data_IF_817266136708
#
_entry.id   IF_817266136708
#
_cell.length_a   1.000
_cell.length_b   1.000
_cell.length_c   1.000
_cell.angle_alpha   90.00
_cell.angle_beta   90.00
_cell.angle_gamma   90.00
#
_symmetry.space_group_name_H-M   'P 1'
#
loop_
_entity.id
_entity.type
_entity.pdbx_description
1 polymer ?
#
# COMPACT_ATOMS: atom_id res chain seq x y z
N UNK A 1 13.07 9.56 -13.26
CA UNK A 1 12.28 9.51 -14.35
C UNK A 1 10.79 9.00 -14.31
N UNK A 2 11.68 7.72 -13.73
CA UNK A 2 10.56 6.58 -13.42
C UNK A 2 9.37 6.61 -12.76
N UNK A 3 9.57 7.64 -11.35
CA UNK A 3 8.58 8.58 -10.63
C UNK A 3 7.68 9.36 -10.96
N UNK A 4 8.08 10.30 -11.92
CA UNK A 4 7.34 11.13 -12.48
C UNK A 4 6.13 10.07 -13.71
N UNK A 5 6.60 9.32 -13.81
CA UNK A 5 6.07 8.45 -15.23
C UNK A 5 4.50 7.70 -13.88
N UNK A 6 5.31 6.91 -13.31
CA UNK A 6 4.22 6.63 -11.69
C UNK A 6 3.15 7.72 -11.30
N UNK A 7 3.85 8.56 -11.33
CA UNK A 7 3.27 9.60 -10.42
C UNK A 7 1.85 10.03 -11.71
N UNK A 8 2.31 10.61 -12.85
CA UNK A 8 1.13 10.33 -14.01
C UNK A 8 -0.02 9.76 -14.03
N UNK A 9 0.70 8.78 -14.04
CA UNK A 9 -0.24 7.43 -14.04
C UNK A 9 -1.38 7.36 -12.73
N UNK A 10 -0.95 7.58 -11.88
CA UNK A 10 -1.66 7.72 -10.86
C UNK A 10 -2.74 8.68 -10.59
N UNK A 11 -2.67 9.86 -11.11
CA UNK A 11 -3.04 11.15 -11.14
C UNK A 11 -4.10 11.08 -12.56
N UNK A 12 -3.71 9.95 -13.29
CA UNK A 12 -5.42 9.57 -14.17
C UNK A 12 -5.80 9.10 -13.39
N UNK A 13 -5.93 7.84 -12.31
CA UNK A 13 -6.91 7.23 -11.25
C UNK A 13 -7.98 8.37 -10.60
N UNK A 14 -6.89 9.47 -10.21
CA UNK A 14 -7.68 10.25 -9.37
C UNK A 14 -8.67 11.31 -10.81
N UNK A 15 -8.26 11.47 -11.60
CA UNK A 15 -8.70 12.45 -12.64
C UNK A 15 -10.47 11.46 -12.99
N UNK A 16 -9.85 10.20 -13.10
CA UNK A 16 -11.27 9.17 -13.37
C UNK A 16 -12.16 9.17 -12.35
N UNK A 17 -11.85 9.43 -10.76
CA UNK A 17 -12.93 9.62 -9.76
C UNK A 17 -13.62 10.68 -9.95
N UNK A 18 -12.92 11.96 -10.27
CA UNK A 18 -13.33 13.54 -10.41
C UNK A 18 -14.68 13.47 -11.72
N UNK A 19 -14.40 12.86 -12.60
CA UNK A 19 -15.21 12.83 -13.79
C UNK A 19 -16.10 11.52 -14.05
N UNK A 20 -16.37 10.67 -13.31
CA UNK A 20 -17.50 9.64 -13.63
C UNK A 20 -18.00 9.47 -12.26
N UNK A 21 -19.05 9.54 -12.50
CA UNK A 21 -20.44 9.60 -10.92
C UNK A 21 -20.81 8.76 -10.63
N UNK A 22 -20.83 7.19 -11.97
CA UNK A 22 -21.11 6.07 -11.67
C UNK A 22 -19.83 4.87 -10.90
N UNK A 23 -20.89 4.26 -10.02
CA UNK A 23 -19.61 3.08 -9.07
C UNK A 23 -18.93 2.32 -10.39
N UNK A 24 -19.84 1.44 -11.30
CA UNK A 24 -19.74 0.52 -11.81
C UNK A 24 -18.39 0.52 -12.94
N UNK A 25 -18.63 2.24 -13.37
CA UNK A 25 -18.03 2.87 -14.84
C UNK A 25 -16.36 2.99 -13.83
N UNK A 26 -16.41 3.31 -12.82
CA UNK A 26 -15.13 4.01 -12.24
C UNK A 26 -14.15 2.52 -11.98
N UNK A 27 -15.20 1.47 -11.10
CA UNK A 27 -14.61 0.62 -10.75
C UNK A 27 -13.95 -0.09 -12.14
N UNK A 28 -14.66 -0.21 -13.52
CA UNK A 28 -14.06 -1.10 -14.88
C UNK A 28 -12.88 0.05 -15.71
N UNK A 29 -13.08 1.07 -15.42
CA UNK A 29 -11.82 1.98 -15.50
C UNK A 29 -10.49 1.51 -14.75
N UNK A 30 -10.25 1.83 -13.20
CA UNK A 30 -9.64 1.24 -12.55
C UNK A 30 -9.31 0.11 -12.58
N UNK A 31 -9.87 -1.07 -13.09
CA UNK A 31 -9.48 -2.54 -13.26
C UNK A 31 -8.57 -2.56 -14.35
N UNK A 32 -9.60 -2.07 -15.81
CA UNK A 32 -8.22 -1.47 -17.27
C UNK A 32 -7.21 -1.44 -16.81
N UNK A 33 -7.27 0.09 -16.68
CA UNK A 33 -5.77 0.44 -16.36
C UNK A 33 -5.14 -0.48 -15.61
N UNK A 34 -5.22 -0.71 -14.38
CA UNK A 34 -4.35 -1.59 -13.48
C UNK A 34 -4.26 -3.03 -14.18
N UNK A 35 -4.64 -3.87 -15.06
CA UNK A 35 -4.49 -4.64 -15.90
C UNK A 35 -3.73 -4.54 -16.50
N UNK A 36 -3.93 -3.75 -17.95
CA UNK A 36 -2.67 -2.91 -18.61
C UNK A 36 -1.56 -2.65 -18.49
N UNK A 37 -1.78 -2.21 -16.96
CA UNK A 37 0.05 -2.05 -16.30
C UNK A 37 0.53 -3.37 -15.86
N UNK A 38 -0.30 -4.37 -15.16
CA UNK A 38 0.31 -5.89 -15.08
C UNK A 38 0.79 -6.42 -16.13
N UNK A 39 -0.19 -6.03 -17.28
CA UNK A 39 -0.23 -7.16 -18.77
C UNK A 39 1.65 -6.40 -19.58
N UNK A 40 1.67 -4.82 -19.49
CA UNK A 40 2.63 -3.83 -19.82
C UNK A 40 4.27 -5.01 -18.65
N UNK A 41 4.05 -4.69 -17.66
CA UNK A 41 5.07 -5.45 -17.14
C UNK A 41 4.95 -6.73 -16.86
N UNK A 42 4.24 -7.66 -17.09
CA UNK A 42 4.66 -8.82 -17.86
C UNK A 42 5.65 -8.94 -19.16
N UNK A 43 5.10 -8.18 -19.89
CA UNK A 43 5.51 -7.88 -21.87
C UNK A 43 7.01 -7.28 -21.50
N UNK A 44 7.48 -6.20 -20.36
CA UNK A 44 9.14 -5.86 -20.08
C UNK A 44 9.66 -7.13 -19.42
N UNK A 45 9.15 -7.51 -18.66
CA UNK A 45 9.80 -8.99 -18.30
C UNK A 45 10.41 -9.86 -18.90
N UNK A 46 9.59 -10.47 -19.81
CA UNK A 46 9.56 -11.27 -21.22
C UNK A 46 10.88 -10.52 -22.25
N UNK A 47 10.66 -9.40 -22.41
CA UNK A 47 11.55 -8.82 -22.83
C UNK A 47 13.22 -8.81 -22.69
N UNK A 48 13.46 -8.97 -21.48
CA UNK A 48 14.14 -9.37 -21.02
C UNK A 48 14.83 -8.38 -20.19
N UNK A 49 14.07 -7.64 -19.73
CA UNK A 49 14.70 -6.66 -18.54
C UNK A 49 14.14 -7.27 -17.12
N UNK A 50 15.03 -8.46 -16.50
CA UNK A 50 14.76 -8.93 -15.40
C UNK A 50 14.82 -8.03 -14.33
N UNK A 51 13.47 -8.12 -13.18
CA UNK A 51 13.01 -7.65 -12.34
C UNK A 51 14.65 -7.00 -11.09
N UNK A 52 14.78 -6.22 -11.23
CA UNK A 52 16.39 -5.92 -10.48
C UNK A 52 15.71 -4.74 -9.48
N UNK A 53 15.79 -4.85 -7.99
CA UNK A 53 15.04 -3.65 -7.34
C UNK A 53 16.31 -2.83 -6.87
N UNK A 54 17.34 -3.00 -7.58
CA UNK A 54 18.45 -1.90 -7.22
C UNK A 54 18.44 -0.79 -7.86
N UNK A 55 17.41 -0.75 -9.19
CA UNK A 55 17.96 -0.01 -11.00
C UNK A 55 16.61 0.40 -11.05
N UNK A 56 15.50 0.03 -9.83
CA UNK A 56 13.75 0.78 -10.47
C UNK A 56 13.42 0.29 -11.83
N UNK A 57 13.79 -1.04 -12.35
CA UNK A 57 13.45 -1.25 -13.15
C UNK A 57 11.96 -1.16 -13.61
N UNK A 58 12.23 -0.15 -15.08
CA UNK A 58 10.13 0.00 -15.97
C UNK A 58 9.11 -1.40 -15.39
N UNK A 59 9.62 -2.80 -15.33
CA UNK A 59 9.00 -3.63 -15.50
C UNK A 59 8.98 -3.62 -13.64
N UNK A 60 9.36 -3.52 -12.63
CA UNK A 60 8.96 -3.78 -11.52
C UNK A 60 8.37 -2.91 -11.27
N UNK A 61 8.46 -1.38 -11.74
CA UNK A 61 7.35 -0.24 -10.96
C UNK A 61 5.89 -0.18 -11.73
N UNK A 62 6.15 -1.30 -12.96
CA UNK A 62 4.84 -1.61 -13.95
C UNK A 62 3.78 -2.58 -12.88
N UNK A 63 4.77 -3.72 -12.18
CA UNK A 63 4.18 -4.66 -11.53
C UNK A 63 3.69 -4.11 -10.24
N UNK A 64 4.09 -2.72 -9.87
CA UNK A 64 4.03 -2.70 -8.21
C UNK A 64 3.09 -1.74 -8.39
N UNK A 65 2.77 -0.79 -9.36
CA UNK A 65 2.16 0.45 -9.67
C UNK A 65 0.46 -0.20 -10.54
N UNK A 66 0.05 -1.23 -10.81
CA UNK A 66 -0.58 -2.62 -10.94
C UNK A 66 -1.33 -3.57 -10.15
N UNK A 67 -0.51 -3.94 -9.05
CA UNK A 67 -0.51 -4.50 -7.95
C UNK A 67 -1.30 -3.61 -7.17
N UNK A 68 -1.22 -2.18 -6.89
CA UNK A 68 -1.42 -1.11 -6.31
C UNK A 68 -2.66 -0.17 -6.43
N UNK A 69 -2.90 -0.63 -7.61
CA UNK A 69 -4.27 -0.11 -8.66
C UNK A 69 -5.05 -1.44 -8.54
N UNK A 70 -4.87 -2.76 -8.20
CA UNK A 70 -6.07 -3.98 -8.01
C UNK A 70 -6.41 -3.49 -6.81
N UNK A 71 -5.45 -3.19 -5.45
CA UNK A 71 -5.43 -3.31 -4.33
C UNK A 71 -6.25 -2.16 -4.12
N UNK A 72 -6.05 -0.98 -4.28
CA UNK A 72 -6.53 0.04 -4.73
C UNK A 72 -8.26 0.10 -4.45
N UNK A 73 -8.54 -0.41 -5.95
CA UNK A 73 -9.52 -0.69 -6.30
C UNK A 73 -10.92 -1.91 -5.44
N UNK A 74 -9.95 -3.11 -4.80
CA UNK A 74 -10.40 -4.21 -3.96
C UNK A 74 -10.70 -3.13 -2.69
N UNK A 75 -9.97 -2.20 -2.21
CA UNK A 75 -10.27 -1.26 -1.24
C UNK A 75 -11.66 -0.15 -1.54
N UNK A 76 -11.71 0.53 -2.03
CA UNK A 76 -12.86 0.91 -2.46
C UNK A 76 -13.66 -0.27 -2.59
N UNK A 77 -14.02 -1.14 -3.34
CA UNK A 77 -14.82 -2.26 -3.55
C UNK A 77 -15.28 -2.66 -2.26
N UNK A 78 -14.72 -3.00 -0.85
CA UNK A 78 -14.83 -3.37 0.45
C UNK A 78 -15.49 -1.78 1.10
N UNK A 79 -15.22 -0.83 1.09
CA UNK A 79 -15.57 0.22 1.51
C UNK A 79 -16.91 0.43 0.91
N UNK A 80 -16.82 0.79 -0.17
CA UNK A 80 -18.51 1.77 -0.73
C UNK A 80 -19.19 0.26 -0.70
N UNK A 81 -18.57 -0.62 -1.52
CA UNK A 81 -20.20 -1.57 -2.14
C UNK A 81 -20.69 -2.68 -1.01
N UNK A 82 -19.32 -3.19 -0.14
CA UNK A 82 -20.01 -3.79 0.75
C UNK A 82 -19.97 -3.29 2.54
N UNK A 83 -19.77 -1.71 2.89
CA UNK A 83 -19.82 -1.24 3.95
C UNK A 83 -18.84 -0.99 5.05
N UNK A 84 -17.55 -1.61 5.26
CA UNK A 84 -17.54 -2.52 6.04
C UNK A 84 -16.75 -1.34 6.68
N UNK A 85 -17.41 -0.56 7.46
CA UNK A 85 -16.88 0.53 8.26
C UNK A 85 -15.72 0.72 9.24
N UNK A 86 -15.80 -0.53 9.74
CA UNK A 86 -14.56 -0.71 10.97
C UNK A 86 -13.17 -0.67 10.78
N UNK A 87 -12.31 -1.23 9.70
CA UNK A 87 -11.18 -1.24 9.09
C UNK A 87 -10.81 0.25 8.70
N UNK A 88 -12.07 1.04 7.66
CA UNK A 88 -11.87 2.34 7.35
C UNK A 88 -11.98 3.47 8.75
N UNK A 89 -12.46 3.24 10.14
CA UNK A 89 -12.52 4.10 10.47
C UNK A 89 -10.59 4.29 11.51
N UNK A 90 -10.30 3.15 11.41
CA UNK A 90 -8.48 2.55 11.77
C UNK A 90 -7.39 3.32 10.90
N UNK A 91 -7.77 3.26 9.55
CA UNK A 91 -7.09 3.51 8.27
C UNK A 91 -7.17 5.33 7.79
N UNK A 92 -8.27 5.88 8.19
CA UNK A 92 -8.82 7.16 7.97
C UNK A 92 -7.74 8.03 8.93
N UNK A 93 -7.75 7.44 10.86
CA UNK A 93 -6.89 7.72 11.81
C UNK A 93 -5.42 7.49 11.41
N UNK A 94 -5.39 6.35 11.01
CA UNK A 94 -3.81 6.29 10.16
C UNK A 94 -3.00 7.12 9.42
N UNK A 95 -4.09 7.80 8.56
CA UNK A 95 -3.75 8.44 7.56
C UNK A 95 -3.55 9.84 7.93
N UNK A 96 -4.84 10.38 8.88
CA UNK A 96 -4.83 11.57 9.51
C UNK A 96 -3.52 11.98 9.89
N UNK A 97 -2.76 11.04 10.92
CA UNK A 97 -1.96 11.08 11.51
C UNK A 97 -0.48 10.43 11.10
N UNK A 98 -0.66 10.46 9.56
CA UNK A 98 0.55 9.61 8.93
C UNK A 98 1.79 10.37 9.51
N UNK A 99 2.13 11.78 9.24
CA UNK A 99 3.35 12.13 9.71
C UNK A 99 4.12 11.89 11.09
N UNK A 100 2.93 12.02 12.01
CA UNK A 100 3.32 11.80 13.39
C UNK A 100 3.95 10.65 13.72
N UNK A 101 3.17 9.51 13.21
CA UNK A 101 3.16 8.10 13.10
C UNK A 101 5.05 7.56 12.58
N UNK A 102 5.13 8.23 11.38
CA UNK A 102 6.51 8.55 10.92
C UNK A 102 7.23 9.26 11.70
N UNK A 103 7.38 9.79 12.40
CA UNK A 103 8.17 10.31 13.73
C UNK A 103 8.30 9.62 14.38
N UNK A 104 7.32 8.99 14.66
CA UNK A 104 7.23 8.17 16.14
C UNK A 104 8.11 6.98 16.17
N UNK A 105 7.66 6.57 14.65
CA UNK A 105 8.58 4.89 14.15
C UNK A 105 10.07 5.08 13.95
N UNK A 106 10.50 6.69 13.03
CA UNK A 106 11.42 7.17 12.98
C UNK A 106 12.37 7.44 13.65
N UNK A 107 11.64 7.63 15.04
CA UNK A 107 12.55 7.82 16.02
C UNK A 107 12.50 7.42 17.22
N UNK A 108 12.28 5.93 16.92
CA UNK A 108 12.06 4.78 18.08
C UNK A 108 11.33 4.67 18.86
N UNK A 109 10.72 5.80 19.26
CA UNK A 109 10.27 6.39 20.60
C UNK A 109 8.57 5.02 20.71
N UNK A 110 8.36 4.22 19.76
CA UNK A 110 7.68 3.05 19.98
C UNK A 110 8.15 1.99 20.65
N UNK A 111 8.83 1.52 20.10
CA UNK A 111 10.19 0.56 20.43
C UNK A 111 10.59 0.50 21.80
N UNK A 112 11.18 1.92 22.04
CA UNK A 112 11.49 2.38 23.32
C UNK A 112 11.02 2.42 24.00
N UNK A 113 9.33 2.31 24.07
CA UNK A 113 8.36 2.77 25.01
C UNK A 113 8.00 1.25 25.16
N UNK A 114 8.20 0.59 24.26
CA UNK A 114 7.17 -0.53 24.40
C UNK A 114 8.43 -1.98 25.44
N UNK A 115 9.36 -1.07 24.90
CA UNK A 115 10.81 -2.03 25.55
C UNK A 115 10.95 -1.44 27.34
N UNK A 116 10.24 -0.05 27.28
CA UNK A 116 10.26 0.33 28.90
C UNK A 116 9.21 0.12 29.52
N UNK A 117 8.29 -0.27 28.64
CA UNK A 117 7.00 -0.89 30.10
C UNK A 117 6.93 -2.17 29.96
N UNK A 118 7.92 -2.91 28.75
CA UNK A 118 8.27 -4.36 29.20
C UNK A 118 9.85 -4.45 30.22
N UNK A 119 10.20 -3.50 30.33
CA UNK A 119 11.31 -3.08 31.72
C UNK A 119 10.44 -3.01 32.94
N UNK A 120 9.50 -2.67 33.03
CA UNK A 120 8.48 -2.22 33.88
C UNK A 120 7.83 -3.21 34.75
N UNK A 121 7.44 -4.11 34.12
CA UNK A 121 7.17 -5.06 34.26
C UNK A 121 7.20 -6.64 34.07
N UNK A 122 8.58 -7.16 34.85
CA UNK A 122 9.48 -8.09 34.75
C UNK A 122 8.82 -9.76 34.68
N UNK A 123 7.40 -9.94 35.01
CA UNK A 123 6.37 -11.26 34.99
C UNK A 123 5.99 -11.41 33.47
N UNK A 124 6.21 -10.79 32.26
CA UNK A 124 5.53 -11.32 31.22
C UNK A 124 6.03 -11.70 30.45
N UNK A 125 7.63 -11.83 30.29
CA UNK A 125 8.35 -12.32 29.28
C UNK A 125 8.12 -13.53 28.28
N UNK A 126 7.65 -13.29 27.36
CA UNK A 126 7.26 -14.07 25.83
C UNK A 126 8.84 -15.18 26.10
N UNK A 127 9.79 -14.66 26.39
CA UNK A 127 11.10 -15.85 26.00
C UNK A 127 10.50 -17.56 27.11
N UNK A 128 9.57 -17.14 27.56
CA UNK A 128 8.97 -18.52 28.76
C UNK A 128 7.78 -19.16 27.42
N UNK A 129 7.56 -18.86 26.61
CA UNK A 129 6.66 -19.04 25.58
C UNK A 129 6.91 -19.46 24.68
N UNK A 130 8.31 -18.65 24.04
CA UNK A 130 9.02 -19.33 23.02
C UNK A 130 10.40 -19.52 22.96
N UNK A 131 10.06 -20.53 24.17
CA UNK A 131 11.22 -21.68 24.56
C UNK A 131 12.43 -21.42 24.28
N UNK A 132 13.39 -20.78 24.01
CA UNK A 132 14.44 -20.83 23.34
C UNK A 132 15.32 -20.13 24.98
N UNK A 133 15.44 -21.35 25.47
CA UNK A 133 16.77 -21.16 26.94
C UNK A 133 18.36 -20.91 25.94
#
# INVERSE_FOLDING_TARGET
MMAIVTCLIRLQFGHVIIHFKDHKERIVQWMIASFCLLALAFSLDFYGMHMNKALYTPSYTCITAGIAGVMFTGVYVLVDIYGYRKPTLVMEWLGMHALMVYILLGCNIFPLFAQGFYLREPENNILKVIGIS
#
